data_IF_355777862126
#
_entry.id   IF_355777862126
#
_cell.length_a   1.000
_cell.length_b   1.000
_cell.length_c   1.000
_cell.angle_alpha   90.00
_cell.angle_beta   90.00
_cell.angle_gamma   90.00
#
_symmetry.space_group_name_H-M   'P 1'
#
loop_
_entity.id
_entity.type
_entity.pdbx_description
1 polymer ?
#
# COMPACT_ATOMS: atom_id res chain seq x y z
N UNK A 1 3.26 -25.82 2.08
CA UNK A 1 4.55 -26.14 1.44
C UNK A 1 6.11 -25.23 2.08
N UNK A 2 7.03 -25.50 1.12
CA UNK A 2 7.93 -25.38 1.94
C UNK A 2 8.89 -24.81 0.48
N UNK A 3 8.31 -25.46 -1.04
CA UNK A 3 8.29 -24.48 -2.15
C UNK A 3 7.43 -24.66 -2.90
N UNK A 4 7.74 -23.96 -4.04
CA UNK A 4 6.20 -23.31 -5.19
C UNK A 4 6.03 -24.99 -5.89
N UNK A 5 5.04 -25.25 -6.10
CA UNK A 5 4.80 -26.30 -6.75
C UNK A 5 5.56 -26.56 -8.35
N UNK A 6 5.63 -27.55 -8.87
CA UNK A 6 5.87 -27.70 -10.37
C UNK A 6 4.41 -27.87 -11.02
N UNK A 7 4.74 -26.99 -11.70
CA UNK A 7 2.72 -27.13 -12.52
C UNK A 7 3.06 -27.18 -13.62
N UNK A 8 2.40 -28.33 -14.58
CA UNK A 8 2.47 -28.73 -16.02
C UNK A 8 1.84 -27.13 -16.45
N UNK A 9 2.50 -27.02 -17.88
CA UNK A 9 2.33 -25.61 -18.88
C UNK A 9 1.85 -24.49 -17.87
N UNK A 10 2.81 -24.14 -16.48
CA UNK A 10 2.82 -23.02 -15.89
C UNK A 10 2.81 -21.62 -16.23
N UNK A 11 3.69 -21.33 -17.92
CA UNK A 11 2.81 -19.99 -18.35
C UNK A 11 1.76 -19.99 -19.05
N UNK A 12 0.65 -20.70 -18.34
CA UNK A 12 -1.05 -20.37 -18.43
C UNK A 12 -1.63 -20.06 -16.79
N UNK A 13 -0.49 -20.20 -16.10
CA UNK A 13 -1.27 -20.32 -14.70
C UNK A 13 -1.60 -18.69 -14.56
N UNK A 14 -2.40 -18.07 -14.25
CA UNK A 14 -3.12 -16.64 -14.04
C UNK A 14 -3.18 -16.26 -12.17
N UNK A 15 -3.37 -17.30 -11.60
CA UNK A 15 -3.13 -17.02 -10.10
C UNK A 15 -2.56 -17.96 -9.31
N UNK A 16 -1.91 -17.86 -8.64
CA UNK A 16 -0.93 -18.53 -7.67
C UNK A 16 -1.60 -17.59 -5.80
N UNK A 17 -1.74 -18.74 -5.50
CA UNK A 17 -1.95 -18.18 -3.94
C UNK A 17 -1.07 -19.47 -3.21
N UNK A 18 -0.50 -18.99 -2.29
CA UNK A 18 0.55 -20.01 -1.38
C UNK A 18 0.36 -19.38 -0.52
N UNK A 19 -0.16 -19.01 0.43
CA UNK A 19 -0.55 -18.14 1.83
C UNK A 19 -0.32 -19.10 2.60
N UNK A 20 0.63 -18.15 3.65
CA UNK A 20 0.43 -19.58 4.96
C UNK A 20 0.85 -20.82 4.78
N UNK A 21 2.32 -20.45 4.53
CA UNK A 21 3.37 -22.23 4.10
C UNK A 21 4.44 -21.74 4.57
N UNK A 22 5.26 -22.60 4.56
CA UNK A 22 6.48 -22.75 5.14
C UNK A 22 7.78 -22.26 3.85
N UNK A 23 7.25 -21.26 2.69
CA UNK A 23 8.50 -21.27 1.76
C UNK A 23 9.37 -20.36 2.14
N UNK A 24 10.72 -20.63 1.57
CA UNK A 24 11.72 -20.22 1.86
C UNK A 24 12.10 -19.85 0.32
N UNK A 25 12.87 -18.76 0.11
CA UNK A 25 13.09 -18.42 -1.21
C UNK A 25 15.06 -18.38 -1.28
N UNK A 26 14.81 -18.90 -2.48
CA UNK A 26 16.16 -19.51 -3.24
C UNK A 26 16.06 -19.37 -4.63
N UNK A 27 17.03 -19.65 -5.18
CA UNK A 27 17.66 -19.64 -6.66
C UNK A 27 16.03 -20.94 -7.74
N UNK A 28 15.78 -21.82 -6.90
CA UNK A 28 14.77 -22.79 -7.40
C UNK A 28 13.46 -22.24 -7.25
N UNK A 29 13.41 -21.78 -6.32
CA UNK A 29 11.91 -21.16 -6.06
C UNK A 29 11.61 -19.83 -7.19
N UNK A 30 12.99 -19.12 -7.13
CA UNK A 30 12.75 -17.95 -8.56
C UNK A 30 12.96 -18.42 -9.63
N UNK A 31 13.38 -19.12 -10.15
CA UNK A 31 13.10 -20.15 -11.47
C UNK A 31 12.12 -20.91 -12.03
N UNK A 32 11.67 -21.29 -10.82
CA UNK A 32 10.12 -21.92 -10.64
C UNK A 32 8.89 -20.59 -11.09
N UNK A 33 9.24 -19.47 -10.26
CA UNK A 33 8.33 -18.30 -10.47
C UNK A 33 8.32 -17.54 -11.90
N UNK A 34 9.44 -17.64 -12.64
CA UNK A 34 10.02 -17.04 -13.95
C UNK A 34 9.06 -18.13 -14.81
N UNK A 35 8.94 -19.40 -14.49
CA UNK A 35 7.81 -20.22 -15.51
C UNK A 35 6.47 -19.76 -15.31
N UNK A 36 6.27 -19.51 -14.93
CA UNK A 36 4.55 -18.62 -14.36
C UNK A 36 4.05 -16.93 -15.46
N UNK A 37 4.77 -17.03 -16.61
CA UNK A 37 4.67 -15.86 -17.12
C UNK A 37 3.77 -14.80 -17.34
N UNK A 38 1.76 -15.76 -17.23
CA UNK A 38 1.14 -15.01 -16.88
C UNK A 38 0.69 -15.28 -16.00
N UNK A 39 1.61 -14.75 -14.82
CA UNK A 39 0.69 -14.53 -13.58
C UNK A 39 0.25 -13.29 -13.73
N UNK A 40 -1.26 -13.49 -12.81
CA UNK A 40 -1.79 -11.95 -12.47
C UNK A 40 -2.35 -11.72 -11.07
N UNK A 41 -1.89 -12.98 -10.28
CA UNK A 41 -2.04 -13.08 -8.93
C UNK A 41 -1.42 -13.82 -8.47
N UNK A 42 -0.59 -13.11 -7.88
CA UNK A 42 0.69 -14.00 -6.61
C UNK A 42 0.87 -13.62 -4.97
N UNK A 43 -0.06 -14.42 -4.32
CA UNK A 43 -0.31 -14.19 -2.75
C UNK A 43 1.43 -15.55 -2.20
N UNK A 44 2.24 -14.71 -1.74
CA UNK A 44 3.06 -15.42 -1.09
C UNK A 44 2.77 -15.26 0.90
N UNK A 45 1.93 -14.43 1.01
CA UNK A 45 1.81 -13.99 2.43
C UNK A 45 1.86 -14.65 3.66
N UNK A 46 2.13 -14.43 4.59
CA UNK A 46 2.51 -15.60 5.76
C UNK A 46 3.45 -16.75 5.62
N UNK A 47 4.10 -16.52 4.57
CA UNK A 47 5.62 -17.55 4.91
C UNK A 47 7.30 -16.74 5.71
N UNK A 48 8.11 -17.42 5.00
CA UNK A 48 9.40 -17.10 5.85
C UNK A 48 10.15 -16.92 4.45
N UNK A 49 10.40 -15.93 3.40
CA UNK A 49 10.48 -15.86 2.02
C UNK A 49 12.37 -15.30 2.73
N UNK A 50 12.33 -14.13 3.60
CA UNK A 50 13.80 -13.53 4.03
C UNK A 50 14.19 -12.66 2.55
N UNK A 51 14.42 -13.36 2.14
CA UNK A 51 14.65 -12.69 0.63
C UNK A 51 13.61 -12.63 -0.58
N UNK A 52 13.47 -11.25 -0.78
CA UNK A 52 12.08 -10.99 -1.99
C UNK A 52 12.75 -11.98 -3.17
N UNK A 53 10.86 -11.93 -4.06
CA UNK A 53 11.18 -12.52 -4.85
C UNK A 53 12.09 -11.71 -5.84
N UNK A 54 12.62 -11.95 -7.28
CA UNK A 54 12.56 -10.76 -8.18
C UNK A 54 11.35 -10.88 -9.18
N UNK A 55 10.93 -9.69 -9.25
CA UNK A 55 9.63 -9.32 -9.75
C UNK A 55 10.21 -8.57 -11.70
N UNK A 56 11.22 -8.83 -11.70
CA UNK A 56 11.62 -8.23 -13.15
C UNK A 56 11.26 -8.82 -14.40
N UNK A 57 10.98 -10.12 -14.26
CA UNK A 57 10.17 -11.01 -15.71
C UNK A 57 8.68 -10.92 -15.19
N UNK A 58 8.38 -10.70 -14.22
CA UNK A 58 6.77 -11.10 -13.61
C UNK A 58 6.21 -9.26 -14.21
N UNK A 59 5.91 -9.39 -15.70
CA UNK A 59 5.30 -8.17 -15.77
C UNK A 59 3.85 -8.00 -15.70
N UNK A 60 3.06 -9.39 -16.10
CA UNK A 60 1.77 -9.31 -16.11
C UNK A 60 0.88 -8.97 -14.51
N UNK A 61 1.84 -9.16 -13.79
CA UNK A 61 1.16 -9.47 -12.42
C UNK A 61 0.18 -7.79 -12.13
N UNK A 62 -0.58 -8.33 -11.66
CA UNK A 62 -2.01 -6.76 -11.34
C UNK A 62 -2.03 -7.07 -9.67
N UNK A 63 -2.32 -8.13 -8.61
CA UNK A 63 -1.95 -8.05 -7.14
C UNK A 63 -1.16 -9.03 -6.55
N UNK A 64 -0.39 -8.77 -6.27
CA UNK A 64 1.00 -8.97 -5.47
C UNK A 64 0.76 -8.90 -4.04
N UNK A 65 0.98 -9.96 -3.27
CA UNK A 65 0.85 -10.25 -1.60
C UNK A 65 1.92 -11.00 -0.92
N UNK A 66 2.67 -10.38 -0.61
CA UNK A 66 3.94 -10.96 0.38
C UNK A 66 3.97 -10.16 1.92
N UNK A 67 2.73 -10.30 2.63
CA UNK A 67 2.24 -9.91 3.57
C UNK A 67 2.88 -10.90 5.01
N UNK A 68 4.08 -10.05 6.25
CA UNK A 68 4.44 -10.97 6.98
C UNK A 68 5.03 -12.00 6.48
N UNK A 69 6.12 -11.67 5.56
CA UNK A 69 6.89 -12.55 4.61
C UNK A 69 8.37 -12.38 5.02
N UNK A 70 8.98 -11.54 6.22
CA UNK A 70 9.98 -11.35 6.87
C UNK A 70 11.04 -10.97 5.87
N UNK A 71 11.19 -10.02 5.04
CA UNK A 71 11.12 -9.43 3.96
C UNK A 71 12.41 -7.74 4.45
N UNK A 72 13.15 -7.98 3.86
CA UNK A 72 14.04 -6.84 4.21
C UNK A 72 14.65 -5.71 3.29
N UNK A 73 14.24 -6.06 2.52
CA UNK A 73 14.47 -5.51 0.73
C UNK A 73 13.00 -5.54 -0.10
N UNK A 74 12.87 -4.10 -0.07
CA UNK A 74 12.03 -4.26 -1.52
C UNK A 74 12.21 -5.62 -2.77
N UNK A 75 11.30 -5.94 -2.69
CA UNK A 75 11.38 -6.91 -4.96
C UNK A 75 11.91 -5.87 -5.75
N UNK A 76 13.15 -7.01 -6.10
CA UNK A 76 13.48 -6.04 -7.71
C UNK A 76 12.44 -5.86 -8.66
N UNK A 77 11.97 -5.22 -9.82
CA UNK A 77 11.44 -4.81 -11.38
C UNK A 77 10.26 -4.60 -10.69
N UNK A 78 9.73 -3.82 -9.86
CA UNK A 78 8.76 -3.65 -9.24
C UNK A 78 8.63 -2.00 -10.59
N UNK A 79 8.96 -1.48 -10.48
CA UNK A 79 9.26 -0.66 -11.73
C UNK A 79 9.19 -1.03 -13.10
N UNK A 80 8.61 -2.25 -13.27
CA UNK A 80 8.42 -2.96 -14.95
C UNK A 80 6.67 -3.20 -14.56
N UNK A 81 6.18 -3.29 -13.30
CA UNK A 81 4.63 -3.44 -13.46
C UNK A 81 3.75 -2.34 -13.94
N UNK A 82 3.09 -2.49 -14.67
CA UNK A 82 2.87 -1.69 -16.04
C UNK A 82 1.20 -0.66 -15.61
N UNK A 83 0.43 -1.44 -14.81
CA UNK A 83 -1.22 -1.42 -14.14
C UNK A 83 -1.49 -2.34 -12.89
N UNK A 84 -0.65 -2.52 -12.19
CA UNK A 84 -0.90 -3.64 -10.57
C UNK A 84 -1.99 -2.40 -10.13
N UNK A 85 -2.88 -3.61 -9.33
CA UNK A 85 -4.55 -3.44 -8.35
C UNK A 85 -3.35 -2.95 -7.16
N UNK A 86 -3.01 -3.75 -6.54
CA UNK A 86 -2.26 -4.09 -5.31
C UNK A 86 -1.18 -4.69 -5.16
N UNK A 87 -0.68 -4.05 -4.37
CA UNK A 87 1.09 -4.58 -3.85
C UNK A 87 1.18 -4.28 -2.69
N UNK A 88 0.57 -5.42 -1.73
CA UNK A 88 0.80 -5.30 -0.80
C UNK A 88 2.37 -6.49 -0.04
N UNK A 89 3.14 -5.21 0.56
CA UNK A 89 4.10 -5.98 1.11
C UNK A 89 4.26 -5.35 2.50
N UNK A 90 3.15 -5.47 3.18
CA UNK A 90 2.78 -4.75 4.90
C UNK A 90 3.67 -5.68 6.02
N UNK A 91 3.48 -5.73 6.95
CA UNK A 91 4.29 -6.46 7.96
C UNK A 91 5.20 -6.87 8.15
N UNK A 92 6.42 -6.26 6.98
CA UNK A 92 8.02 -6.90 6.72
C UNK A 92 8.75 -6.10 7.41
N UNK A 93 10.07 -6.32 7.22
CA UNK A 93 11.37 -5.77 8.75
C UNK A 93 11.88 -5.06 7.02
N UNK A 94 11.12 -3.90 6.43
CA UNK A 94 12.18 -3.56 5.71
C UNK A 94 13.00 -2.13 6.83
N UNK A 95 14.09 -1.91 6.41
CA UNK A 95 15.17 -1.36 6.90
C UNK A 95 15.78 0.04 6.57
N UNK A 96 15.11 0.01 5.16
CA UNK A 96 15.36 1.61 3.92
C UNK A 96 15.02 1.12 2.22
N UNK A 97 14.58 1.99 2.29
CA UNK A 97 14.14 2.13 0.59
C UNK A 97 15.55 2.18 -0.22
N UNK A 98 15.19 1.34 -1.42
CA UNK A 98 16.42 1.14 -2.60
C UNK A 98 17.04 2.88 -2.57
N UNK A 99 18.14 3.10 -2.41
CA UNK A 99 18.49 4.46 -3.02
C UNK A 99 18.29 4.83 -4.71
N UNK A 100 17.78 5.90 -4.65
CA UNK A 100 16.99 6.54 -5.74
C UNK A 100 15.92 5.93 -6.32
N UNK A 101 15.05 5.41 -6.07
CA UNK A 101 13.96 4.61 -6.00
C UNK A 101 13.00 5.46 -6.64
N UNK A 102 12.32 5.18 -8.14
CA UNK A 102 11.02 5.87 -8.67
C UNK A 102 10.70 4.92 -8.99
N UNK A 103 9.49 4.62 -8.73
CA UNK A 103 8.08 3.54 -8.97
C UNK A 103 7.23 4.79 -10.20
N UNK A 104 6.96 3.96 -11.18
CA UNK A 104 5.37 3.90 -11.35
C UNK A 104 4.42 4.56 -11.16
N UNK A 105 3.57 6.06 -11.34
CA UNK A 105 3.08 6.15 -10.59
C UNK A 105 1.71 5.13 -10.10
N UNK A 106 1.72 4.52 -11.02
CA UNK A 106 0.40 3.54 -11.04
C UNK A 106 1.12 2.30 -10.19
N UNK A 107 2.32 1.96 -9.53
CA UNK A 107 2.88 1.04 -9.08
C UNK A 107 3.35 1.76 -7.55
N UNK A 108 3.57 3.05 -7.56
CA UNK A 108 4.13 3.76 -6.14
C UNK A 108 2.34 3.66 -5.58
N UNK A 109 1.11 4.28 -6.48
CA UNK A 109 -0.10 4.21 -5.49
C UNK A 109 -0.73 3.04 -5.33
N UNK A 110 -0.26 1.79 -6.06
CA UNK A 110 -0.48 0.20 -5.12
C UNK A 110 0.18 -0.07 -4.45
N UNK A 111 1.11 0.59 -3.75
CA UNK A 111 2.34 -0.26 -2.79
C UNK A 111 1.65 0.21 -1.38
N UNK A 112 1.62 -0.84 -0.75
CA UNK A 112 1.23 -0.76 0.91
C UNK A 112 2.72 -1.45 1.17
N UNK A 113 3.46 -0.62 2.18
CA UNK A 113 4.61 -1.11 2.72
C UNK A 113 4.50 -1.00 4.71
N UNK A 114 3.22 -0.52 4.85
CA UNK A 114 2.78 -0.62 6.17
C UNK A 114 3.48 -1.68 6.97
N UNK A 115 4.19 -1.39 8.26
CA UNK A 115 4.29 -2.26 9.61
C UNK A 115 4.71 -1.17 11.05
N UNK A 116 3.90 -1.74 12.04
CA UNK A 116 4.38 -1.51 13.12
C UNK A 116 5.55 -1.67 13.78
N UNK A 117 6.39 -2.21 12.49
CA UNK A 117 8.00 -2.27 12.85
C UNK A 117 8.97 -1.68 12.11
N UNK A 118 8.10 -0.85 11.69
CA UNK A 118 9.30 0.13 10.69
C UNK A 118 9.88 1.29 11.82
N UNK A 119 11.36 1.18 11.95
CA UNK A 119 11.79 1.97 12.59
C UNK A 119 11.52 2.98 11.73
N UNK A 120 12.81 4.50 12.95
CA UNK A 120 12.71 6.46 12.47
C UNK A 120 12.95 6.02 10.51
N UNK A 121 14.41 5.63 10.20
CA UNK A 121 15.37 5.57 9.01
C UNK A 121 14.28 5.75 8.07
N UNK A 122 13.83 4.55 7.89
CA UNK A 122 12.74 4.14 6.81
C UNK A 122 11.11 4.72 6.35
N UNK A 123 10.73 5.19 7.45
CA UNK A 123 9.64 6.38 7.66
C UNK A 123 10.58 7.79 7.57
N UNK A 124 11.42 7.87 7.55
CA UNK A 124 11.75 9.46 6.92
C UNK A 124 12.04 9.18 5.44
N UNK A 125 12.58 8.24 5.38
CA UNK A 125 13.02 7.84 3.59
C UNK A 125 11.58 7.87 2.75
N UNK A 126 10.66 7.40 3.42
CA UNK A 126 9.44 7.63 3.03
C UNK A 126 8.37 9.26 2.69
N UNK A 127 8.66 9.32 4.08
CA UNK A 127 8.02 10.98 4.13
C UNK A 127 9.02 11.84 3.20
N UNK A 128 10.00 11.56 2.91
CA UNK A 128 11.14 12.37 1.56
C UNK A 128 10.58 11.94 0.50
N UNK A 129 10.33 10.85 0.31
CA UNK A 129 9.67 10.18 -0.85
C UNK A 129 8.53 10.84 -1.23
N UNK A 130 7.34 10.84 -0.19
CA UNK A 130 6.51 11.56 -0.24
C UNK A 130 6.45 12.86 -0.56
N UNK A 131 7.10 13.75 -0.13
CA UNK A 131 7.56 15.18 -0.38
C UNK A 131 7.90 15.31 -1.68
N UNK A 132 8.97 14.35 -2.64
CA UNK A 132 9.31 14.51 -3.89
C UNK A 132 8.10 14.02 -4.76
N UNK A 133 7.64 12.99 -4.55
CA UNK A 133 6.55 12.25 -5.74
C UNK A 133 5.61 12.57 -5.24
N UNK A 134 5.07 12.69 -4.38
CA UNK A 134 3.25 13.30 -3.83
C UNK A 134 2.61 11.80 -3.78
N UNK A 135 3.30 10.91 -3.66
CA UNK A 135 2.48 9.42 -3.36
C UNK A 135 3.12 9.22 -1.92
N UNK A 136 2.47 8.27 -0.94
CA UNK A 136 2.46 7.74 -0.06
C UNK A 136 2.97 6.35 -0.01
N UNK A 137 3.63 5.85 0.43
CA UNK A 137 4.06 4.13 0.31
C UNK A 137 3.62 3.40 1.51
N UNK A 138 3.28 4.29 2.51
CA UNK A 138 2.95 3.03 3.80
C UNK A 138 1.39 2.61 3.35
N UNK A 139 0.68 3.78 2.95
CA UNK A 139 -0.78 3.20 2.74
C UNK A 139 -1.24 3.44 1.22
N UNK A 140 -1.56 2.23 0.58
CA UNK A 140 -1.64 2.64 -0.85
C UNK A 140 -3.10 3.51 -1.05
N UNK A 141 -3.03 3.73 -2.03
CA UNK A 141 -4.03 5.58 -2.92
C UNK A 141 -5.46 4.81 -2.72
N UNK A 142 -5.54 3.23 -2.84
CA UNK A 142 -6.63 2.79 -3.56
C UNK A 142 -7.43 2.96 -2.00
N UNK A 143 -7.11 2.82 -0.51
CA UNK A 143 -7.97 3.06 0.61
C UNK A 143 -8.16 4.14 0.87
N UNK A 144 -7.51 5.57 0.39
CA UNK A 144 -8.79 6.59 0.22
C UNK A 144 -9.42 6.33 -1.06
N UNK A 145 -9.81 5.91 -1.70
CA UNK A 145 -11.01 5.83 -3.22
C UNK A 145 -12.35 6.05 -2.47
N UNK A 146 -12.83 5.37 -1.79
CA UNK A 146 -14.13 5.57 -1.02
C UNK A 146 -14.50 7.20 -1.26
N UNK A 147 -13.65 7.72 -0.15
CA UNK A 147 -13.23 9.58 0.31
C UNK A 147 -13.29 10.54 -0.93
N UNK A 148 -12.33 9.74 -1.78
CA UNK A 148 -11.42 10.93 -3.02
C UNK A 148 -11.98 10.53 -4.29
N UNK A 149 -13.03 9.56 -5.22
CA UNK A 149 -13.34 9.22 -6.03
C UNK A 149 -14.31 9.90 -6.79
N UNK A 150 -15.13 10.87 -5.93
CA UNK A 150 -15.84 11.72 -6.22
C UNK A 150 -15.37 13.10 -5.86
N UNK A 151 -13.86 13.45 -5.46
CA UNK A 151 -13.54 14.93 -4.77
C UNK A 151 -13.72 15.90 -5.76
N UNK A 152 -14.29 16.89 -5.20
CA UNK A 152 -13.86 18.10 -6.10
C UNK A 152 -12.70 18.42 -6.18
N UNK A 153 -11.97 19.38 -7.12
CA UNK A 153 -10.69 19.67 -7.05
C UNK A 153 -10.23 20.82 -6.09
N UNK A 154 -11.80 21.18 -5.34
CA UNK A 154 -11.10 21.89 -3.94
C UNK A 154 -10.91 21.07 -2.65
N UNK A 155 -11.82 19.62 -2.86
CA UNK A 155 -11.21 19.01 -1.69
C UNK A 155 -9.94 18.32 -2.43
N UNK A 156 -9.40 18.05 -3.47
CA UNK A 156 -8.74 17.43 -3.77
C UNK A 156 -7.25 18.35 -3.39
N UNK A 157 -6.95 19.74 -3.71
CA UNK A 157 -5.91 20.73 -2.55
C UNK A 157 -6.14 21.14 -1.58
N UNK A 158 -7.55 20.38 -0.68
CA UNK A 158 -7.10 20.32 0.62
C UNK A 158 -6.88 19.44 0.93
N UNK A 159 -7.17 18.61 0.77
CA UNK A 159 -6.70 16.96 0.60
C UNK A 159 -4.82 16.83 0.74
N UNK A 160 -4.77 17.60 -0.10
CA UNK A 160 -3.35 17.52 -0.44
C UNK A 160 -2.26 18.52 1.06
N UNK A 161 -3.24 19.34 1.88
CA UNK A 161 -3.11 19.77 2.85
C UNK A 161 -2.74 19.33 4.17
N UNK A 162 -3.77 17.91 3.96
CA UNK A 162 -3.91 17.27 5.48
C UNK A 162 -2.39 17.01 5.88
N UNK A 163 -2.16 17.07 7.21
CA UNK A 163 -0.91 15.83 6.83
C UNK A 163 -0.82 14.64 6.44
N UNK A 164 0.63 13.90 6.33
CA UNK A 164 0.45 12.60 5.49
C UNK A 164 -0.22 12.11 7.18
N UNK A 165 0.68 11.61 7.87
CA UNK A 165 0.30 10.98 9.00
C UNK A 165 -1.30 11.03 9.71
N UNK A 166 -2.02 11.98 9.70
CA UNK A 166 -3.24 12.39 9.94
C UNK A 166 -4.12 11.48 8.73
N UNK A 167 -3.87 11.81 7.62
CA UNK A 167 -4.52 11.15 6.27
C UNK A 167 -4.31 9.14 6.63
N UNK A 168 -3.43 9.26 6.86
CA UNK A 168 -2.77 7.68 7.27
C UNK A 168 -4.05 6.71 8.50
N UNK A 169 -4.60 8.02 9.59
CA UNK A 169 -5.35 7.26 10.42
C UNK A 169 -6.88 7.61 9.91
N UNK A 170 -6.80 8.86 8.95
CA UNK A 170 -8.23 8.96 8.36
C UNK A 170 -8.97 7.99 7.72
N UNK A 171 -8.58 7.06 7.09
CA UNK A 171 -8.61 6.26 6.75
C UNK A 171 -9.73 4.88 7.48
N UNK A 172 -9.47 4.61 8.85
CA UNK A 172 -10.00 4.50 9.63
C UNK A 172 -11.59 4.72 9.96
N UNK A 173 -11.89 6.10 9.56
CA UNK A 173 -13.14 6.84 9.55
C UNK A 173 -13.72 6.57 8.05
N UNK A 174 -12.96 6.62 6.90
CA UNK A 174 -13.33 6.37 5.89
C UNK A 174 -14.05 5.17 5.70
N UNK A 175 -13.92 4.08 6.14
CA UNK A 175 -14.09 2.55 6.09
C UNK A 175 -15.18 2.40 6.78
N UNK A 176 -15.37 3.24 8.09
CA UNK A 176 -16.06 3.20 9.48
C UNK A 176 -17.42 3.49 8.48
N UNK A 177 -17.30 4.36 8.35
CA UNK A 177 -18.60 5.45 7.62
C UNK A 177 -19.41 4.82 5.96
N UNK A 178 -18.13 4.15 5.58
CA UNK A 178 -18.74 3.05 4.24
C UNK A 178 -19.81 2.30 4.31
N UNK A 179 -20.22 2.06 5.38
CA UNK A 179 -21.46 0.65 6.15
C UNK A 179 -22.51 1.81 6.37
N UNK A 180 -22.80 2.68 6.29
CA UNK A 180 -23.34 4.14 6.65
C UNK A 180 -24.84 4.11 5.81
N UNK A 181 -25.82 4.08 6.46
CA UNK A 181 -27.38 4.00 5.53
C UNK A 181 -26.69 5.26 4.15
N UNK A 182 -26.30 6.11 4.96
CA UNK A 182 -26.12 7.53 4.33
C UNK A 182 -24.61 7.90 4.11
N UNK A 183 -23.77 7.14 3.20
CA UNK A 183 -22.00 7.49 2.65
C UNK A 183 -22.02 8.91 2.15
N UNK A 184 -22.89 9.44 1.47
CA UNK A 184 -22.76 10.90 0.76
C UNK A 184 -22.53 11.69 2.11
N UNK A 185 -23.86 11.71 2.84
CA UNK A 185 -23.70 12.40 4.00
C UNK A 185 -22.64 12.82 5.14
N UNK A 186 -22.20 11.48 5.28
CA UNK A 186 -21.05 11.10 6.05
C UNK A 186 -19.80 11.66 5.65
N UNK A 187 -19.71 11.16 3.63
CA UNK A 187 -18.24 12.21 3.17
C UNK A 187 -18.30 13.13 3.22
N UNK A 188 -19.58 13.74 2.98
CA UNK A 188 -20.04 15.54 3.19
C UNK A 188 -19.14 15.80 4.67
N UNK A 189 -19.94 15.06 6.04
CA UNK A 189 -19.74 15.65 7.26
C UNK A 189 -17.64 15.27 7.14
N UNK A 190 -17.03 14.40 6.74
CA UNK A 190 -15.49 14.37 6.53
C UNK A 190 -15.03 15.64 6.02
N UNK A 191 -15.45 15.83 4.55
CA UNK A 191 -15.15 17.42 3.54
C UNK A 191 -15.10 18.52 4.72
N UNK A 192 -16.65 18.88 5.26
CA UNK A 192 -16.94 19.93 6.29
C UNK A 192 -15.84 19.95 7.52
N UNK A 193 -15.23 18.72 7.83
CA UNK A 193 -14.60 19.31 9.08
C UNK A 193 -12.81 18.62 8.84
N UNK A 194 -12.56 18.64 7.61
CA UNK A 194 -11.54 18.68 6.95
C UNK A 194 -11.13 20.65 6.42
N UNK A 195 -12.13 20.68 5.96
CA UNK A 195 -12.26 22.20 5.50
C UNK A 195 -12.09 23.31 7.00
N UNK A 196 -12.74 22.81 8.07
CA UNK A 196 -13.07 23.34 9.10
C UNK A 196 -11.36 23.48 9.65
N UNK A 197 -11.06 22.24 9.90
CA UNK A 197 -9.70 21.96 9.77
C UNK A 197 -8.42 22.68 9.49
N UNK A 198 -8.56 23.51 8.04
CA UNK A 198 -7.84 24.43 7.27
C UNK A 198 -8.23 25.84 7.36
N UNK A 199 -9.39 26.10 7.49
CA UNK A 199 -9.72 27.38 8.30
C UNK A 199 -9.59 27.67 9.35
N UNK A 200 -9.83 27.17 10.57
CA UNK A 200 -9.63 27.40 12.41
C UNK A 200 -8.42 26.93 12.83
N UNK A 201 -7.45 27.38 12.96
CA UNK A 201 -6.39 27.05 13.92
C UNK A 201 -6.59 26.10 15.02
N UNK A 202 -7.58 26.97 16.29
CA UNK A 202 -7.78 26.32 17.30
C UNK A 202 -8.10 24.67 16.91
N UNK A 203 -9.48 24.38 15.78
CA UNK A 203 -9.82 23.24 15.95
C UNK A 203 -9.20 22.16 15.12
N UNK A 204 -7.63 22.81 14.46
CA UNK A 204 -7.11 22.26 13.85
C UNK A 204 -6.24 21.80 14.64
N UNK A 205 -5.20 22.55 16.38
CA UNK A 205 -4.80 21.96 17.11
C UNK A 205 -5.56 20.57 17.52
N UNK A 206 -6.82 20.89 18.14
CA UNK A 206 -7.90 19.98 18.60
C UNK A 206 -7.82 18.55 17.53
N UNK A 207 -8.00 19.03 16.32
CA UNK A 207 -8.09 17.82 15.68
C UNK A 207 -6.49 16.95 15.76
N UNK A 208 -6.13 17.47 15.11
CA UNK A 208 -4.64 16.97 15.28
C UNK A 208 -4.00 16.40 16.55
N UNK A 209 -4.53 16.73 17.40
CA UNK A 209 -4.37 16.05 18.98
C UNK A 209 -5.52 15.14 19.28
N UNK A 210 -6.51 14.86 18.41
CA UNK A 210 -6.68 13.35 18.42
C UNK A 210 -6.92 12.54 17.67
N UNK A 211 -7.21 11.06 17.44
CA UNK A 211 -6.96 10.59 16.51
C UNK A 211 -7.81 10.72 15.39
N UNK A 212 -7.68 10.61 14.10
CA UNK A 212 -8.15 11.27 12.99
C UNK A 212 -9.50 10.62 12.46
N UNK A 213 -9.74 8.78 13.26
CA UNK A 213 -10.64 8.98 13.25
C UNK A 213 -11.86 8.66 13.95
N UNK A 214 -11.86 9.85 15.04
CA UNK A 214 -12.92 10.63 15.92
C UNK A 214 -13.24 12.34 15.27
N UNK A 215 -12.49 12.28 14.17
CA UNK A 215 -12.59 13.80 13.46
C UNK A 215 -14.25 14.39 13.77
N UNK A 216 -14.53 13.68 13.30
CA UNK A 216 -16.38 13.80 13.15
C UNK A 216 -17.06 14.19 14.96
N UNK A 217 -16.51 13.69 15.99
CA UNK A 217 -16.73 14.07 17.29
C UNK A 217 -16.12 15.15 18.49
N UNK A 218 -15.68 16.08 17.25
CA UNK A 218 -14.79 17.69 18.00
C UNK A 218 -15.54 18.44 17.50
#
# INVERSE_FOLDING_TARGET
>A
FERLPQVPDAYQLTWLDMEGNRLTWDAQAQATLEQMSSLQVLDLSLNRLINAPDMTRMTTIRSLFMVQCGLMDLPRGLEHFTSPRVIDLSDNHFVRLPAGIVLPPATANALSLESDTLGLPIREQIEDYYQLHGTDLLVSDFEYEPLLLDASASQLQLWSRVPLHYRRELRLLIDDVAEDDDVAASHQAIWSALQRMDEDAEFRDRALATSASLLLDI
#
